data_IF_737849100133
#
_entry.id   IF_737849100133
#
_cell.length_a   1.000
_cell.length_b   1.000
_cell.length_c   1.000
_cell.angle_alpha   90.00
_cell.angle_beta   90.00
_cell.angle_gamma   90.00
#
_symmetry.space_group_name_H-M   'P 1'
#
loop_
_entity.id
_entity.type
_entity.pdbx_description
1 polymer ?
#
# COMPACT_ATOMS: atom_id res chain seq x y z
N UNK A 1 10.94 -7.26 5.82
CA UNK A 1 10.56 -7.31 7.32
C UNK A 1 10.91 -5.52 7.37
N UNK A 2 12.65 -5.99 7.64
CA UNK A 2 13.39 -4.67 8.29
C UNK A 2 13.10 -3.27 7.48
N UNK A 3 12.67 -3.43 6.04
CA UNK A 3 12.39 -2.33 5.58
C UNK A 3 11.44 -1.54 5.67
N UNK A 4 9.99 -2.46 5.60
CA UNK A 4 8.83 -1.98 5.91
C UNK A 4 8.67 -0.85 7.23
N UNK A 5 9.59 -2.26 8.32
CA UNK A 5 9.81 -1.38 9.99
C UNK A 5 10.35 -0.12 9.52
N UNK A 6 11.71 0.11 9.03
CA UNK A 6 12.21 1.58 8.67
C UNK A 6 11.68 2.59 8.16
N UNK A 7 10.70 2.44 6.76
CA UNK A 7 9.52 3.35 6.81
C UNK A 7 8.29 3.61 7.81
N UNK A 8 8.11 2.74 8.51
CA UNK A 8 6.99 2.87 10.06
C UNK A 8 7.83 4.05 10.82
N UNK A 9 9.13 3.75 11.39
CA UNK A 9 10.10 4.51 11.93
C UNK A 9 10.19 6.21 11.29
N UNK A 10 10.60 6.27 10.29
CA UNK A 10 10.79 7.50 9.24
C UNK A 10 9.37 8.31 9.58
N UNK A 11 8.08 7.61 9.76
CA UNK A 11 6.82 7.82 9.37
C UNK A 11 6.90 8.39 10.96
N UNK A 12 6.74 7.80 11.87
CA UNK A 12 6.92 8.05 13.20
C UNK A 12 7.16 9.34 13.76
N UNK A 13 8.86 9.20 13.44
CA UNK A 13 10.00 10.46 13.81
C UNK A 13 9.44 11.35 13.38
N UNK A 14 8.93 11.59 11.88
CA UNK A 14 8.57 12.99 11.13
C UNK A 14 7.62 13.77 12.02
N UNK A 15 6.20 12.81 12.71
CA UNK A 15 4.89 13.55 12.89
C UNK A 15 5.48 13.95 14.24
N UNK A 16 6.58 13.25 15.09
CA UNK A 16 6.93 13.50 16.60
C UNK A 16 7.64 14.83 16.39
N UNK A 17 8.57 15.09 15.26
CA UNK A 17 9.38 16.22 15.43
C UNK A 17 8.44 17.27 14.86
N UNK A 18 7.50 17.46 14.10
CA UNK A 18 6.08 18.53 13.86
C UNK A 18 5.39 18.64 14.61
N UNK A 19 5.18 17.95 16.25
CA UNK A 19 4.52 17.97 17.36
C UNK A 19 2.67 17.81 16.91
N UNK A 20 2.66 16.84 15.69
CA UNK A 20 1.45 16.38 15.33
C UNK A 20 1.15 15.20 15.80
N UNK A 21 -0.14 14.92 16.81
CA UNK A 21 -0.77 13.74 17.57
C UNK A 21 -1.02 12.87 16.10
N UNK A 22 -0.39 11.82 16.57
CA UNK A 22 -0.69 10.67 15.34
C UNK A 22 -1.64 9.81 15.53
N UNK A 23 -3.27 10.00 14.64
CA UNK A 23 -4.20 9.23 14.64
C UNK A 23 -3.94 7.64 14.86
N UNK A 24 -3.89 6.20 15.84
CA UNK A 24 -3.59 5.36 15.87
C UNK A 24 -4.37 4.50 14.41
N UNK A 25 -5.30 5.12 13.89
CA UNK A 25 -5.72 5.02 12.28
C UNK A 25 -4.78 5.04 11.28
N UNK A 26 -3.86 6.20 10.96
CA UNK A 26 -3.32 6.59 10.39
C UNK A 26 -2.03 5.65 10.02
N UNK A 27 -1.94 5.35 11.32
CA UNK A 27 -0.66 4.58 11.80
C UNK A 27 -0.72 3.13 11.45
N UNK A 28 -1.92 2.60 11.43
CA UNK A 28 -2.21 1.44 11.17
C UNK A 28 -2.22 1.08 9.32
N UNK A 29 -3.02 1.91 8.92
CA UNK A 29 -2.57 2.48 7.66
C UNK A 29 -1.39 2.14 7.02
N UNK A 30 -0.53 3.11 7.72
CA UNK A 30 1.00 3.03 7.17
C UNK A 30 1.76 1.67 6.88
N UNK A 31 1.55 1.50 8.32
CA UNK A 31 2.10 -0.20 8.66
C UNK A 31 1.50 -0.65 7.48
N UNK A 32 0.37 -0.88 7.19
CA UNK A 32 -0.08 -2.08 6.00
C UNK A 32 0.22 -1.74 4.56
N UNK A 33 0.35 -0.60 4.29
CA UNK A 33 0.90 0.00 2.73
C UNK A 33 2.01 -0.50 2.46
N UNK A 34 2.75 -0.11 4.01
CA UNK A 34 4.54 -0.27 3.91
C UNK A 34 4.64 -1.77 3.85
N UNK A 35 3.95 -2.60 4.44
CA UNK A 35 3.69 -4.09 4.41
C UNK A 35 3.50 -4.63 3.34
N UNK A 36 2.04 -4.31 2.36
CA UNK A 36 1.99 -4.60 1.00
C UNK A 36 2.62 -4.40 0.08
N UNK A 37 3.57 -3.09 0.25
CA UNK A 37 4.39 -3.00 -0.80
C UNK A 37 5.76 -3.90 -0.86
N UNK A 38 6.03 -4.21 0.59
CA UNK A 38 7.26 -5.07 0.65
C UNK A 38 6.73 -6.67 0.25
N UNK A 39 5.66 -6.86 1.02
CA UNK A 39 5.38 -8.06 -0.11
C UNK A 39 5.01 -7.94 -1.49
N UNK A 40 4.48 -7.51 -2.15
CA UNK A 40 4.75 -7.61 -3.73
C UNK A 40 5.99 -7.21 -4.21
N UNK A 41 7.07 -6.14 -3.78
CA UNK A 41 8.73 -6.26 -3.28
C UNK A 41 9.29 -8.08 -3.48
N UNK A 42 8.92 -8.30 -2.76
CA UNK A 42 9.40 -10.04 -2.50
C UNK A 42 8.99 -10.62 -3.38
N UNK A 43 7.45 -10.64 -3.88
CA UNK A 43 6.53 -11.69 -4.73
C UNK A 43 7.59 -11.42 -5.99
N UNK A 44 7.88 -10.53 -6.67
CA UNK A 44 8.26 -10.30 -7.85
C UNK A 44 9.93 -10.98 -8.05
N UNK A 45 10.83 -10.94 -6.56
CA UNK A 45 12.25 -11.18 -6.32
C UNK A 45 11.85 -13.05 -6.05
N UNK A 46 10.85 -13.82 -5.82
CA UNK A 46 10.74 -14.68 -6.19
C UNK A 46 10.65 -15.35 -7.16
N UNK A 47 9.77 -14.60 -7.86
CA UNK A 47 9.67 -15.05 -8.98
C UNK A 47 10.50 -14.77 -10.60
N UNK A 48 11.35 -13.84 -10.14
CA UNK A 48 12.59 -13.80 -10.78
C UNK A 48 13.45 -14.92 -10.29
N UNK A 49 13.88 -15.18 -9.07
CA UNK A 49 14.82 -15.95 -8.82
C UNK A 49 13.92 -17.59 -9.37
N UNK A 50 12.78 -18.01 -9.23
CA UNK A 50 11.93 -19.48 -9.87
C UNK A 50 12.61 -19.33 -11.83
N UNK A 51 12.27 -17.70 -12.23
CA UNK A 51 12.81 -17.98 -13.38
C UNK A 51 14.18 -18.50 -14.07
N UNK A 52 15.19 -17.91 -13.23
CA UNK A 52 16.66 -18.46 -13.53
C UNK A 52 16.82 -19.44 -12.82
N UNK A 53 16.60 -20.25 -11.63
CA UNK A 53 16.36 -21.04 -10.87
C UNK A 53 16.81 -22.40 -11.57
N UNK A 54 16.11 -22.11 -13.33
CA UNK A 54 15.78 -24.00 -13.62
C UNK A 54 17.43 -24.47 -13.78
N UNK A 55 17.94 -23.84 -13.09
CA UNK A 55 19.32 -24.59 -13.33
C UNK A 55 19.58 -24.67 -11.83
N UNK A 56 19.53 -24.11 -10.50
CA UNK A 56 19.33 -24.59 -9.36
C UNK A 56 18.29 -24.81 -7.61
N UNK A 57 17.67 -26.07 -7.92
CA UNK A 57 16.72 -26.69 -7.39
C UNK A 57 16.64 -26.64 -5.95
N UNK A 58 17.65 -25.33 -4.96
CA UNK A 58 17.86 -25.61 -3.52
C UNK A 58 17.14 -25.07 -3.03
N UNK A 59 16.79 -23.62 -3.39
CA UNK A 59 16.76 -21.97 -2.14
C UNK A 59 15.33 -21.70 -2.47
N UNK A 60 14.10 -22.91 -2.61
CA UNK A 60 13.09 -22.54 -3.40
C UNK A 60 11.93 -22.96 -2.35
N UNK A 61 12.68 -23.55 -0.78
CA UNK A 61 11.87 -24.26 0.09
C UNK A 61 11.03 -23.46 1.00
N UNK A 62 11.34 -21.98 0.87
CA UNK A 62 10.89 -21.42 2.29
C UNK A 62 9.67 -20.59 1.34
N UNK A 63 9.33 -19.93 0.65
CA UNK A 63 8.23 -19.06 0.14
C UNK A 63 7.79 -19.80 -1.23
N UNK A 64 6.78 -19.86 -0.84
CA UNK A 64 6.07 -20.30 -1.83
C UNK A 64 5.04 -19.09 -2.57
N UNK A 65 4.84 -19.11 -3.55
CA UNK A 65 4.01 -17.99 -4.47
C UNK A 65 2.86 -17.62 -3.87
N UNK A 66 2.48 -19.06 -3.86
CA UNK A 66 1.16 -19.22 -3.43
C UNK A 66 1.08 -18.46 -1.79
N UNK A 67 1.50 -18.49 -1.15
CA UNK A 67 1.70 -18.09 -0.10
C UNK A 67 1.57 -16.76 -0.15
N UNK A 68 2.61 -16.13 -0.46
CA UNK A 68 2.57 -14.94 -0.23
C UNK A 68 1.29 -13.68 -1.60
N UNK A 69 0.84 -15.17 -2.19
CA UNK A 69 -0.13 -13.62 -2.96
C UNK A 69 -1.16 -14.19 -1.97
N UNK A 70 -1.34 -15.11 -0.90
CA UNK A 70 -2.24 -15.29 0.21
C UNK A 70 -2.12 -13.76 0.99
N UNK A 71 -0.63 -13.69 1.65
CA UNK A 71 -0.46 -12.26 2.81
C UNK A 71 -0.58 -11.27 1.50
N UNK A 72 -0.22 -11.05 0.69
CA UNK A 72 -1.27 -9.94 0.44
C UNK A 72 -2.03 -9.49 -0.26
N UNK A 73 -3.65 -11.15 -0.49
CA UNK A 73 -4.72 -10.44 -0.32
C UNK A 73 -5.27 -10.06 1.02
N UNK A 74 -4.63 -10.96 2.57
CA UNK A 74 -4.97 -10.33 3.51
C UNK A 74 -4.43 -9.07 4.08
N UNK A 75 -3.56 -9.00 3.91
CA UNK A 75 -2.79 -7.46 3.48
C UNK A 75 -4.11 -6.58 3.44
N UNK A 76 -4.40 -6.75 2.01
CA UNK A 76 -5.20 -5.86 0.77
C UNK A 76 -6.29 -5.17 1.32
N UNK A 77 -7.28 -6.68 1.73
CA UNK A 77 -8.52 -6.35 2.28
C UNK A 77 -7.95 -5.57 4.01
N UNK A 78 -7.06 -5.84 4.66
CA UNK A 78 -6.37 -5.20 5.80
C UNK A 78 -6.75 -3.57 5.59
N UNK A 79 -5.73 -3.23 4.84
CA UNK A 79 -5.68 -2.13 3.94
C UNK A 79 -7.09 -1.18 4.01
N UNK A 80 -7.85 -1.78 3.18
CA UNK A 80 -8.91 -1.17 2.47
C UNK A 80 -9.87 -0.83 3.73
N UNK A 81 -9.98 -1.57 4.29
CA UNK A 81 -10.72 -1.61 5.55
C UNK A 81 -10.45 -0.90 6.71
N UNK A 82 -9.01 -0.61 7.04
CA UNK A 82 -8.61 0.31 7.96
C UNK A 82 -8.52 1.65 7.45
N UNK A 83 -8.60 2.15 5.69
CA UNK A 83 -8.82 3.31 5.49
C UNK A 83 -10.13 3.70 5.63
N UNK A 84 -11.27 2.49 5.21
CA UNK A 84 -12.59 3.10 5.09
C UNK A 84 -13.26 3.74 6.45
N UNK A 85 -12.24 2.59 7.99
CA UNK A 85 -12.62 2.70 8.65
C UNK A 85 -12.13 4.07 9.62
N UNK A 86 -11.17 4.48 9.13
CA UNK A 86 -9.96 5.81 9.80
C UNK A 86 -11.50 6.97 9.44
N UNK A 87 -11.75 6.86 7.71
CA UNK A 87 -12.49 7.91 7.39
C UNK A 87 -13.91 8.30 7.71
N UNK A 88 -14.60 7.24 8.61
CA UNK A 88 -15.52 7.42 9.16
C UNK A 88 -15.15 7.61 10.91
N UNK A 89 -14.00 7.53 11.35
CA UNK A 89 -13.54 7.62 12.56
C UNK A 89 -14.50 8.64 13.26
N UNK A 90 -14.56 8.90 14.13
CA UNK A 90 -15.43 10.31 15.15
C UNK A 90 -14.00 11.26 15.22
N UNK A 91 -13.05 10.93 14.99
CA UNK A 91 -11.53 11.82 15.18
C UNK A 91 -11.58 12.34 14.12
N UNK A 92 -11.80 11.79 12.80
CA UNK A 92 -11.71 12.47 11.42
C UNK A 92 -12.91 13.86 11.23
N UNK A 93 -14.13 13.33 11.64
CA UNK A 93 -15.18 13.62 12.03
C UNK A 93 -15.14 15.23 12.37
N UNK A 94 -14.44 14.73 13.64
CA UNK A 94 -14.47 16.14 14.41
C UNK A 94 -13.51 17.02 14.00
N UNK A 95 -12.51 16.20 13.18
CA UNK A 95 -10.91 17.39 12.82
C UNK A 95 -11.73 17.83 11.60
N UNK A 96 -12.27 17.26 10.48
CA UNK A 96 -12.82 17.71 9.28
C UNK A 96 -14.12 17.96 8.99
N UNK A 97 -14.94 18.06 10.14
CA UNK A 97 -16.25 18.79 9.83
C UNK A 97 -17.62 17.71 9.49
N UNK A 98 -17.28 16.82 8.96
CA UNK A 98 -18.13 15.68 8.32
C UNK A 98 -17.32 14.25 7.59
N UNK A 99 -18.26 13.70 7.22
CA UNK A 99 -17.54 12.30 6.65
C UNK A 99 -17.18 12.15 5.39
N UNK A 100 -16.87 13.04 4.36
CA UNK A 100 -16.90 13.46 3.13
C UNK A 100 -15.51 12.61 2.79
N UNK A 101 -14.55 12.73 3.68
CA UNK A 101 -13.36 11.47 3.07
C UNK A 101 -14.23 9.98 2.55
N UNK A 102 -14.80 9.95 3.03
CA UNK A 102 -15.81 8.43 2.60
C UNK A 102 -15.56 8.64 0.98
N UNK A 103 -15.41 9.61 0.13
CA UNK A 103 -15.58 9.65 -0.83
C UNK A 103 -14.22 9.57 -1.63
N UNK A 104 -13.27 9.45 -0.67
CA UNK A 104 -12.12 8.50 -1.41
C UNK A 104 -11.83 7.65 -1.15
N UNK A 105 -12.49 6.53 -0.47
CA UNK A 105 -12.16 5.13 -0.42
C UNK A 105 -12.63 4.65 -1.66
N UNK A 106 -13.12 4.90 -2.50
CA UNK A 106 -12.55 4.41 -4.60
C UNK A 106 -11.23 5.06 -4.56
N UNK A 107 -10.97 5.30 -4.86
CA UNK A 107 -9.87 5.79 -5.61
C UNK A 107 -9.09 5.09 -4.62
N UNK A 108 -8.92 4.59 -3.55
CA UNK A 108 -7.73 3.63 -2.61
C UNK A 108 -7.96 2.19 -3.46
N UNK A 109 -9.41 2.13 -3.88
CA UNK A 109 -9.50 0.28 -3.64
C UNK A 109 -8.98 0.46 -5.36
N UNK A 110 -9.31 1.44 -5.84
CA UNK A 110 -9.05 1.03 -7.91
C UNK A 110 -7.56 1.09 -7.70
N UNK A 111 -6.78 2.11 -7.51
CA UNK A 111 -5.15 2.26 -6.80
C UNK A 111 -4.82 0.87 -6.67
N UNK A 112 -5.13 0.30 -4.81
CA UNK A 112 -4.82 -1.31 -4.82
C UNK A 112 -5.30 -1.93 -5.81
N UNK A 113 -6.14 -2.31 -6.61
CA UNK A 113 -6.47 -3.25 -7.60
C UNK A 113 -5.73 -3.09 -9.04
N UNK A 114 -5.29 -1.81 -9.32
CA UNK A 114 -4.56 -1.67 -10.16
C UNK A 114 -3.32 -1.94 -9.94
N UNK A 115 -2.66 -1.80 -8.95
CA UNK A 115 -1.36 -2.39 -7.91
C UNK A 115 -1.44 -3.94 -8.06
N UNK A 116 -2.18 -4.55 -7.36
CA UNK A 116 -2.29 -6.12 -7.67
C UNK A 116 -2.05 -6.60 -9.25
N UNK A 117 -3.02 -5.62 -10.35
CA UNK A 117 -2.92 -6.13 -11.22
C UNK A 117 -1.44 -6.25 -11.93
N UNK A 118 -0.97 -5.10 -12.10
CA UNK A 118 0.52 -4.86 -12.19
C UNK A 118 0.94 -5.88 -12.04
N UNK A 119 1.61 -5.89 -10.43
CA UNK A 119 2.12 -7.09 -9.79
C UNK A 119 2.41 -8.28 -10.46
N UNK A 120 0.87 -8.86 -10.55
CA UNK A 120 0.57 -10.70 -11.04
C UNK A 120 0.92 -10.19 -12.82
N UNK A 121 0.58 -8.79 -13.22
CA UNK A 121 0.77 -9.07 -15.23
C UNK A 121 2.05 -8.70 -15.17
N UNK A 122 2.98 -8.14 -14.45
CA UNK A 122 4.52 -7.44 -15.28
C UNK A 122 5.59 -8.56 -14.64
N UNK A 123 5.03 -9.83 -14.19
CA UNK A 123 6.26 -10.73 -13.67
C UNK A 123 7.63 -11.03 -14.84
N UNK A 124 7.13 -9.96 -16.12
CA UNK A 124 8.91 -10.68 -17.13
C UNK A 124 9.57 -9.05 -16.73
N UNK A 125 9.65 -8.14 -16.06
CA UNK A 125 10.50 -7.34 -16.26
C UNK A 125 10.96 -5.82 -15.14
N UNK A 126 10.00 -5.88 -14.72
CA UNK A 126 9.57 -4.62 -13.66
C UNK A 126 9.59 -4.50 -12.35
N UNK A 127 10.76 -4.05 -11.30
CA UNK A 127 10.28 -3.47 -10.44
C UNK A 127 8.95 -3.35 -10.01
N UNK A 128 8.05 -3.31 -8.98
CA UNK A 128 6.59 -2.98 -8.06
C UNK A 128 7.08 -1.53 -8.50
N UNK A 129 8.07 -1.24 -7.85
CA UNK A 129 8.15 0.58 -7.75
C UNK A 129 8.26 1.07 -8.93
N UNK A 130 9.16 0.79 -9.54
CA UNK A 130 8.89 1.31 -11.42
C UNK A 130 7.93 1.13 -11.59
N UNK A 131 6.44 -0.02 -11.65
CA UNK A 131 5.46 -0.05 -11.81
C UNK A 131 4.54 0.80 -11.65
N UNK A 132 4.17 1.62 -10.30
CA UNK A 132 4.36 2.39 -9.77
C UNK A 132 4.32 4.13 -10.61
N UNK A 133 5.64 3.68 -10.83
CA UNK A 133 5.96 5.67 -11.20
C UNK A 133 5.86 5.62 -12.49
N UNK A 134 5.42 4.15 -13.14
CA UNK A 134 5.16 4.45 -14.63
C UNK A 134 4.15 4.22 -15.56
N UNK A 135 3.04 4.12 -14.76
CA UNK A 135 1.43 3.27 -14.80
C UNK A 135 0.67 4.53 -15.12
N UNK A 136 0.44 5.44 -16.18
CA UNK A 136 -0.33 6.18 -16.58
C UNK A 136 -1.56 6.61 -15.55
N UNK A 137 -2.70 5.28 -15.91
CA UNK A 137 -3.57 5.15 -14.94
C UNK A 137 -3.75 5.39 -13.44
N UNK A 138 -2.45 4.67 -12.63
CA UNK A 138 -2.22 4.94 -11.74
C UNK A 138 -1.64 5.87 -10.95
N UNK A 139 -0.94 6.87 -11.63
CA UNK A 139 -0.76 8.22 -11.39
C UNK A 139 -1.57 8.92 -11.27
N UNK A 140 -2.69 8.80 -12.32
CA UNK A 140 -3.87 9.51 -12.50
C UNK A 140 -4.47 9.29 -11.20
N UNK A 141 -4.76 7.94 -10.74
CA UNK A 141 -5.80 7.95 -9.45
C UNK A 141 -5.32 8.79 -8.45
N UNK A 142 -3.99 8.38 -7.96
CA UNK A 142 -3.22 8.74 -7.30
C UNK A 142 -3.14 10.68 -7.01
N UNK A 143 -3.23 11.63 -8.08
CA UNK A 143 -3.39 12.84 -8.57
C UNK A 143 -4.52 12.92 -8.08
N UNK A 144 -5.90 12.03 -8.85
CA UNK A 144 -6.90 12.45 -8.61
C UNK A 144 -7.93 12.08 -6.96
N UNK A 145 -6.74 11.01 -5.99
CA UNK A 145 -7.30 11.00 -5.13
C UNK A 145 -6.83 12.19 -3.99
N UNK A 146 -5.60 12.95 -4.48
CA UNK A 146 -5.26 13.93 -3.60
C UNK A 146 -5.63 15.47 -4.07
N UNK A 147 -5.87 15.75 -5.12
CA UNK A 147 -6.89 16.50 -5.45
C UNK A 147 -8.46 16.96 -4.58
N UNK A 148 -8.89 15.10 -4.67
CA UNK A 148 -10.38 15.05 -3.66
C UNK A 148 -9.88 15.26 -2.52
N UNK A 149 -8.87 14.85 -1.60
CA UNK A 149 -8.46 15.09 -0.15
C UNK A 149 -8.43 16.50 -0.42
N UNK A 150 -7.83 17.42 -0.99
CA UNK A 150 -7.31 18.44 -0.57
C UNK A 150 -8.62 19.58 -0.70
N UNK A 151 -9.69 18.90 -1.67
CA UNK A 151 -10.70 20.13 -1.78
C UNK A 151 -11.63 19.56 -0.45
N UNK A 152 -11.79 18.42 -0.23
CA UNK A 152 -12.46 17.97 1.18
C UNK A 152 -12.06 18.57 2.48
N UNK A 153 -10.78 19.21 2.40
CA UNK A 153 -10.02 19.94 3.46
C UNK A 153 -10.09 21.24 3.65
N UNK A 154 -10.44 22.11 2.97
CA UNK A 154 -9.92 22.98 2.28
C UNK A 154 -11.82 24.06 1.69
N UNK A 155 -12.65 23.14 1.82
CA UNK A 155 -14.22 22.98 1.39
C UNK A 155 -14.83 23.16 2.16
#
# INVERSE_FOLDING_TARGET
MLVAFGFVLRAVAGALVIGVEISSWLLICTILIALFLALGKRRHEVMLLSEESSKHRRVLGEYNPYFLDQMIAVVTASTLMSYALYTLSPEVARKFGDNDLMFTVPFVLYGIFRYLYLVHRQAKGGSPTHALLTDRPLMLDILLWFVAVWLILYH
#
